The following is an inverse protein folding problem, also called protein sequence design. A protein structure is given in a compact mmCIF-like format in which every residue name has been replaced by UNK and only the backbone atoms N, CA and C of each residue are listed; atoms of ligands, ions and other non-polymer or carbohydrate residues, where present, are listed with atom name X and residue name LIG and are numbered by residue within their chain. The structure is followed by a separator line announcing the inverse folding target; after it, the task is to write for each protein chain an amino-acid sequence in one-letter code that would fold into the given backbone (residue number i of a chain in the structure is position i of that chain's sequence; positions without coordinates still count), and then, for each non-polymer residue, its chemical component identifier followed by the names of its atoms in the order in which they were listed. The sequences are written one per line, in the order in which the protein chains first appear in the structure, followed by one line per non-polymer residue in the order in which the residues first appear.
data_IF_926350246535
#
_entry.id   IF_926350246535
#
_cell.length_a   1.000
_cell.length_b   1.000
_cell.length_c   1.000
_cell.angle_alpha   90.00
_cell.angle_beta   90.00
_cell.angle_gamma   90.00
#
_symmetry.space_group_name_H-M   'P 1'
#
loop_
_entity.id
_entity.type
_entity.pdbx_description
1 polymer ?
#
# COMPACT_ATOMS: atom_id res chain seq x y z
N UNK A 1 -2.57 23.79 22.19
CA UNK A 1 -1.17 23.74 21.84
C UNK A 1 -1.47 22.58 20.73
N UNK A 2 -1.42 23.11 19.70
CA UNK A 2 -1.93 22.38 18.32
C UNK A 2 -0.36 22.53 18.12
N UNK A 3 0.35 21.27 17.80
CA UNK A 3 1.49 21.51 16.87
C UNK A 3 1.38 20.58 15.50
N UNK A 4 1.74 22.11 14.52
CA UNK A 4 1.74 22.25 13.44
C UNK A 4 3.31 21.75 13.12
N UNK A 5 2.76 20.12 12.38
CA UNK A 5 3.99 19.37 12.01
C UNK A 5 4.19 20.40 10.24
N UNK A 6 4.81 20.75 10.77
CA UNK A 6 5.39 22.00 9.20
C UNK A 6 5.88 21.35 8.08
N UNK A 7 5.12 21.85 7.02
CA UNK A 7 5.34 20.46 5.43
C UNK A 7 6.96 21.32 5.09
N UNK A 8 7.33 22.06 6.04
CA UNK A 8 9.02 22.57 5.62
C UNK A 8 10.22 21.81 5.45
N UNK A 9 9.83 20.73 6.18
CA UNK A 9 10.35 19.08 6.41
C UNK A 9 10.28 18.43 5.45
N UNK A 10 9.71 18.12 4.92
CA UNK A 10 9.42 17.68 3.23
C UNK A 10 10.09 17.90 2.14
N UNK A 11 10.30 19.29 2.44
CA UNK A 11 11.30 19.69 1.04
C UNK A 11 12.47 19.60 1.06
N UNK A 12 13.25 19.68 1.95
CA UNK A 12 14.71 19.07 2.60
C UNK A 12 15.56 17.77 2.17
N UNK A 13 14.76 16.87 1.35
CA UNK A 13 15.34 15.66 1.06
C UNK A 13 15.62 15.52 0.07
N UNK A 14 15.40 16.61 -1.08
CA UNK A 14 15.46 16.44 -2.30
C UNK A 14 16.50 17.05 -2.93
N UNK A 15 17.16 17.69 -2.23
CA UNK A 15 19.17 17.93 -2.70
C UNK A 15 20.12 17.34 -2.73
N UNK A 16 19.84 16.36 -2.30
CA UNK A 16 21.21 15.27 -2.05
C UNK A 16 21.31 14.13 -2.86
N UNK A 17 20.63 14.10 -4.28
CA UNK A 17 20.96 13.00 -4.83
C UNK A 17 21.32 13.73 -6.48
N UNK A 18 23.07 14.05 -6.59
CA UNK A 18 23.24 14.45 -7.50
C UNK A 18 23.36 13.41 -8.24
N UNK A 19 22.91 14.07 -10.14
CA UNK A 19 22.29 13.91 -11.16
C UNK A 19 23.62 12.08 -11.58
N UNK A 20 23.52 10.98 -11.48
CA UNK A 20 24.04 10.62 -12.49
C UNK A 20 22.34 9.43 -13.37
N UNK A 21 22.80 8.84 -14.41
CA UNK A 21 21.46 8.15 -15.54
C UNK A 21 21.50 6.99 -15.00
N UNK A 22 20.74 6.87 -13.14
CA UNK A 22 20.88 5.29 -12.84
C UNK A 22 19.30 5.08 -13.02
N UNK A 23 18.51 5.96 -13.01
CA UNK A 23 16.65 5.57 -13.41
C UNK A 23 16.58 5.07 -14.58
N UNK A 24 17.22 4.35 -15.40
CA UNK A 24 16.79 3.28 -16.80
C UNK A 24 16.29 2.26 -16.67
N UNK A 25 16.32 1.54 -15.46
CA UNK A 25 15.94 -0.19 -14.78
C UNK A 25 15.65 0.14 -13.34
N UNK A 26 16.14 1.30 -11.88
CA UNK A 26 15.80 0.54 -11.09
C UNK A 26 14.10 0.87 -10.50
N UNK A 27 13.09 1.74 -11.39
CA UNK A 27 11.86 1.11 -11.76
C UNK A 27 11.32 0.04 -11.49
N UNK A 28 12.08 -0.84 -12.65
CA UNK A 28 11.73 -2.23 -12.81
C UNK A 28 12.91 -3.15 -12.08
N UNK A 29 13.52 -2.53 -10.88
CA UNK A 29 14.09 -3.30 -10.06
C UNK A 29 13.06 -3.86 -8.73
N UNK A 30 12.32 -2.01 -8.21
CA UNK A 30 11.67 -2.21 -7.52
C UNK A 30 10.58 -2.88 -8.14
N UNK A 31 9.93 -2.92 -9.06
CA UNK A 31 8.62 -3.56 -9.48
C UNK A 31 8.73 -5.11 -9.28
N UNK A 32 9.69 -5.47 -9.79
CA UNK A 32 10.26 -6.94 -9.69
C UNK A 32 10.38 -7.66 -8.08
N UNK A 33 10.93 -6.37 -7.48
CA UNK A 33 10.96 -6.62 -6.04
C UNK A 33 9.79 -6.58 -5.25
N UNK A 34 8.49 -5.86 -5.83
CA UNK A 34 7.18 -6.13 -5.58
C UNK A 34 6.08 -7.08 -5.90
N UNK A 35 6.96 -7.70 -7.17
CA UNK A 35 6.03 -9.24 -7.24
C UNK A 35 7.08 -10.29 -6.90
N UNK A 36 8.27 -10.06 -6.34
CA UNK A 36 8.33 -11.21 -5.70
C UNK A 36 8.02 -11.30 -4.28
N UNK A 37 7.82 -10.06 -3.62
CA UNK A 37 7.31 -10.12 -2.42
C UNK A 37 6.15 -10.50 -2.13
N UNK A 38 4.98 -10.27 -3.34
CA UNK A 38 3.50 -11.05 -3.48
C UNK A 38 3.72 -12.31 -3.24
N UNK A 39 4.87 -12.69 -4.29
CA UNK A 39 4.56 -14.62 -4.28
C UNK A 39 5.20 -15.43 -2.81
N UNK A 40 6.86 -14.48 -2.48
CA UNK A 40 7.27 -15.18 -1.45
C UNK A 40 6.96 -14.48 0.05
N UNK A 41 6.30 -13.56 -0.04
CA UNK A 41 5.87 -12.94 1.90
C UNK A 41 4.43 -13.19 1.88
N UNK A 42 4.42 -13.87 3.05
CA UNK A 42 3.14 -14.13 3.64
C UNK A 42 2.23 -12.71 4.31
N UNK A 43 3.12 -12.04 4.66
CA UNK A 43 2.66 -10.52 4.55
C UNK A 43 1.74 -9.60 3.18
N UNK A 44 2.37 -10.46 2.35
CA UNK A 44 1.93 -9.74 1.02
C UNK A 44 1.02 -10.35 0.57
N UNK A 45 -0.04 -10.83 1.02
CA UNK A 45 -1.16 -12.02 0.60
C UNK A 45 -2.24 -10.91 0.28
N UNK A 46 -2.87 -10.53 -0.87
CA UNK A 46 -3.68 -9.24 -0.58
C UNK A 46 -5.31 -9.63 0.10
N UNK A 47 -5.48 -8.99 0.35
CA UNK A 47 -6.45 -8.83 1.55
C UNK A 47 -6.72 -9.87 2.48
N UNK A 48 -5.34 -9.98 3.02
CA UNK A 48 -5.23 -11.20 3.85
C UNK A 48 -4.86 -9.99 6.05
N UNK A 49 -5.62 -10.26 6.99
CA UNK A 49 -5.42 -9.91 7.64
C UNK A 49 -3.70 -9.15 7.93
N UNK A 50 -3.46 -7.73 8.51
CA UNK A 50 -2.28 -7.22 8.62
C UNK A 50 -1.43 -7.08 7.47
N UNK A 51 -1.96 -7.37 6.43
CA UNK A 51 -1.54 -7.32 4.82
C UNK A 51 -0.80 -5.81 4.31
N UNK A 52 0.19 -6.08 3.66
CA UNK A 52 0.91 -4.73 2.96
C UNK A 52 0.30 -4.72 1.65
N UNK A 53 -0.85 -5.97 0.88
CA UNK A 53 -1.72 -5.30 -0.07
C UNK A 53 -3.10 -5.28 -0.03
N UNK A 54 -3.58 -4.80 -0.51
CA UNK A 54 -4.85 -4.50 -0.18
C UNK A 54 -5.61 -3.99 -1.94
N UNK A 55 -6.59 -4.91 -2.57
CA UNK A 55 -7.37 -4.85 -3.26
C UNK A 55 -8.63 -4.66 -2.90
N UNK A 56 -9.21 -3.34 -3.49
CA UNK A 56 -10.29 -3.30 -3.56
C UNK A 56 -11.14 -2.92 -4.75
N UNK A 57 -12.36 -2.47 -5.05
CA UNK A 57 -13.65 -2.01 -6.38
C UNK A 57 -12.46 -0.86 -7.14
N UNK A 58 -11.69 -0.41 -6.22
CA UNK A 58 -11.47 0.90 -6.60
C UNK A 58 -9.48 1.24 -7.08
N UNK A 59 -8.95 -0.31 -6.67
CA UNK A 59 -7.86 -0.40 -7.02
C UNK A 59 -6.96 -1.03 -6.14
N UNK A 60 -6.06 -1.28 -6.51
CA UNK A 60 -4.66 -2.16 -5.95
C UNK A 60 -3.78 -1.16 -5.08
N UNK A 61 -4.29 -1.08 -3.52
CA UNK A 61 -3.16 -0.39 -2.93
C UNK A 61 -1.87 -1.02 -2.38
N UNK A 62 -0.93 -0.39 -1.39
CA UNK A 62 0.28 -1.11 -1.51
C UNK A 62 0.35 -0.30 0.03
N UNK A 63 0.45 -1.03 1.13
CA UNK A 63 0.82 -0.34 2.99
C UNK A 63 2.50 0.47 2.49
N UNK A 64 2.35 2.10 2.73
CA UNK A 64 3.48 2.78 2.61
C UNK A 64 3.54 3.22 3.98
N UNK A 65 4.99 3.79 4.64
CA UNK A 65 6.14 3.25 4.27
C UNK A 65 6.39 1.88 4.54
N UNK A 66 6.00 0.94 5.17
CA UNK A 66 5.81 -0.25 5.46
C UNK A 66 6.95 -1.67 4.17
N UNK A 67 5.93 -1.37 3.12
CA UNK A 67 6.27 -2.09 1.53
C UNK A 67 7.86 -1.44 1.07
N UNK A 68 8.12 -0.54 1.08
CA UNK A 68 9.68 0.24 1.17
C UNK A 68 10.66 -0.06 2.11
N UNK A 69 10.19 -0.75 3.32
CA UNK A 69 10.93 -0.84 4.04
C UNK A 69 11.30 -2.88 3.35
N UNK A 70 10.67 -3.50 3.13
CA UNK A 70 10.33 -4.89 2.91
C UNK A 70 11.27 -5.11 0.97
N UNK A 71 10.55 -3.87 0.45
CA UNK A 71 11.75 -3.77 -0.86
C UNK A 71 12.67 -3.96 -0.82
N UNK A 72 13.37 -2.55 0.26
CA UNK A 72 14.68 -2.42 0.43
C UNK A 72 15.16 -3.70 0.63
N UNK A 73 15.17 -4.67 2.17
CA UNK A 73 15.42 -5.27 2.94
C UNK A 73 15.53 -6.62 1.24
N UNK A 74 14.74 -6.79 0.24
CA UNK A 74 15.06 -7.60 -0.81
C UNK A 74 15.84 -7.43 -1.44
N UNK A 75 16.14 -5.98 -1.96
CA UNK A 75 17.40 -6.11 -3.20
C UNK A 75 18.45 -5.61 -2.18
N UNK A 76 18.21 -5.22 -0.85
CA UNK A 76 19.77 -5.45 0.19
C UNK A 76 20.46 -6.97 -0.31
N UNK A 77 19.36 -7.61 -0.04
CA UNK A 77 19.42 -9.13 -0.11
C UNK A 77 20.22 -9.51 -0.86
N UNK A 78 19.73 -8.95 -2.20
CA UNK A 78 20.50 -9.49 -3.73
C UNK A 78 21.62 -8.61 -3.95
N UNK A 79 21.89 -8.07 -3.20
CA UNK A 79 23.37 -7.52 -3.03
C UNK A 79 23.56 -5.79 -4.11
N UNK A 80 22.31 -5.81 -4.63
CA UNK A 80 22.59 -4.25 -5.47
C UNK A 80 22.45 -3.18 -4.77
N UNK A 81 23.44 -2.56 -5.28
CA UNK A 81 23.91 -1.29 -4.78
C UNK A 81 23.54 0.07 -5.29
N UNK A 82 23.17 0.89 -4.56
CA UNK A 82 22.91 2.39 -4.87
C UNK A 82 20.74 2.30 -4.65
N UNK A 83 20.62 1.44 -3.90
CA UNK A 83 18.84 1.18 -3.41
C UNK A 83 18.83 3.04 -2.40
N UNK A 84 18.38 3.67 -2.72
CA UNK A 84 17.36 4.88 -1.66
C UNK A 84 17.08 4.33 -0.52
N UNK A 85 17.87 5.34 0.66
CA UNK A 85 17.39 4.67 2.21
C UNK A 85 15.96 5.61 2.52
N UNK A 86 15.67 6.09 1.78
CA UNK A 86 14.15 6.98 2.42
C UNK A 86 13.43 6.56 1.43
N UNK A 87 11.84 6.13 2.05
CA UNK A 87 11.20 5.50 1.61
C UNK A 87 10.08 6.59 0.57
N UNK A 88 10.42 8.14 0.77
CA UNK A 88 9.50 8.90 0.06
C UNK A 88 10.77 9.00 -1.09
N UNK A 89 11.92 8.46 -1.63
CA UNK A 89 12.42 8.67 -3.05
C UNK A 89 12.13 7.41 -3.32
N UNK A 90 11.91 5.91 -3.20
CA UNK A 90 11.65 4.95 -3.66
C UNK A 90 10.43 5.43 -3.93
N UNK A 91 9.29 6.36 -3.68
CA UNK A 91 7.55 6.28 -3.81
C UNK A 91 8.18 7.29 -4.84
N UNK A 92 8.87 8.28 -4.97
CA UNK A 92 8.83 9.12 -6.55
C UNK A 92 9.49 8.37 -7.58
N UNK A 93 10.29 7.88 -7.29
CA UNK A 93 10.82 6.98 -8.57
C UNK A 93 9.66 5.83 -9.33
N UNK A 94 8.76 5.50 -8.32
CA UNK A 94 7.77 4.41 -8.80
C UNK A 94 6.25 5.75 -8.97
N UNK A 95 6.44 6.85 -9.12
CA UNK A 95 5.21 7.88 -9.50
C UNK A 95 5.91 8.41 -10.93
N UNK A 96 7.25 8.56 -10.97
CA UNK A 96 7.70 8.91 -11.90
C UNK A 96 8.32 7.99 -13.03
N UNK A 97 8.08 6.73 -12.98
CA UNK A 97 7.51 5.74 -13.78
C UNK A 97 6.31 5.42 -14.44
N UNK A 98 5.59 5.83 -13.50
CA UNK A 98 3.76 5.33 -13.92
C UNK A 98 3.57 3.70 -13.28
N UNK A 99 3.95 3.83 -12.29
CA UNK A 99 3.75 2.23 -11.68
C UNK A 99 2.71 2.74 -10.47
N UNK A 100 2.86 3.56 -9.74
CA UNK A 100 1.90 4.03 -8.70
C UNK A 100 1.40 5.56 -8.79
N UNK A 101 0.22 5.54 -8.71
CA UNK A 101 -0.66 6.89 -8.58
C UNK A 101 -0.57 7.69 -7.34
N UNK A 102 0.09 8.65 -7.48
CA UNK A 102 0.06 9.67 -5.64
C UNK A 102 -1.31 10.04 -5.57
N UNK A 103 -1.89 10.56 -4.04
CA UNK A 103 -2.64 10.47 -3.65
C UNK A 103 -2.92 12.59 -4.42
N UNK A 104 -4.34 12.63 -5.07
CA UNK A 104 -4.12 14.05 -5.32
C UNK A 104 -4.18 15.21 -4.67
N UNK A 105 -4.37 14.31 -3.63
CA UNK A 105 -4.18 15.75 -2.00
C UNK A 105 -3.03 15.37 -1.54
N UNK A 106 -2.35 14.81 -1.13
CA UNK A 106 -0.95 14.55 -0.33
C UNK A 106 -0.08 14.33 -1.09
N UNK A 107 -0.15 14.40 -2.15
CA UNK A 107 1.20 13.85 -3.91
C UNK A 107 1.76 12.57 -3.35
N UNK A 108 1.45 12.23 -3.03
CA UNK A 108 2.64 11.09 -2.24
C UNK A 108 1.08 9.73 -1.89
N UNK A 109 1.15 9.64 -0.78
CA UNK A 109 -0.13 8.47 -0.36
C UNK A 109 -1.43 8.80 0.24
N UNK A 110 -2.17 7.68 -0.33
CA UNK A 110 -3.87 7.16 0.11
C UNK A 110 -4.18 7.00 1.46
N UNK A 111 -5.31 7.81 1.85
CA UNK A 111 -5.59 7.15 3.16
C UNK A 111 -6.75 6.09 2.81
N UNK A 112 -6.24 4.64 3.28
CA UNK A 112 -7.11 3.58 3.41
C UNK A 112 -8.13 3.52 4.38
N UNK A 113 -9.31 2.32 4.07
CA UNK A 113 -9.58 1.94 5.04
C UNK A 113 -9.68 0.19 4.87
N UNK A 114 -9.05 -0.38 4.99
CA UNK A 114 -9.09 -2.04 5.09
C UNK A 114 -10.29 -2.57 5.96
N UNK A 115 -10.72 -3.53 5.60
CA UNK A 115 -11.02 -4.49 6.74
C UNK A 115 -10.44 -4.67 7.78
N UNK A 116 -11.08 -5.07 8.67
CA UNK A 116 -10.19 -5.77 10.01
C UNK A 116 -9.30 -4.31 10.55
N UNK A 117 -9.05 -2.99 9.98
CA UNK A 117 -8.08 -1.87 10.35
C UNK A 117 -9.58 -0.75 11.07
N UNK A 118 -9.45 -0.63 12.16
CA UNK A 118 -10.36 0.24 13.05
C UNK A 118 -9.31 1.84 12.45
N UNK A 119 -8.56 1.83 11.70
CA UNK A 119 -7.30 3.15 11.42
C UNK A 119 -7.53 3.16 10.25
N UNK A 120 -7.55 4.25 9.78
CA UNK A 120 -6.74 4.92 8.12
C UNK A 120 -5.49 4.38 8.03
N UNK A 121 -4.90 4.11 7.24
CA UNK A 121 -3.23 3.25 6.89
C UNK A 121 -3.30 4.34 5.35
N UNK A 122 -1.86 4.13 5.72
CA UNK A 122 -1.47 5.20 3.90
C UNK A 122 -0.67 3.92 3.52
N UNK A 123 -1.26 4.01 2.02
CA UNK A 123 -0.86 3.16 0.70
C UNK A 123 -0.60 3.73 -0.27
N UNK A 124 0.22 3.31 -1.43
CA UNK A 124 0.19 3.99 -2.61
C UNK A 124 -0.93 2.97 -3.49
N UNK A 125 -1.14 3.80 -4.21
CA UNK A 125 -2.55 3.22 -5.85
C UNK A 125 -1.70 2.97 -6.61
N UNK A 126 -1.44 1.75 -7.32
CA UNK A 126 -1.17 1.06 -8.22
C UNK A 126 -1.62 1.91 -9.54
N UNK A 127 -1.19 2.22 -10.54
CA UNK A 127 -1.66 2.41 -11.89
C UNK A 127 -2.38 1.44 -12.75
N UNK A 128 -1.60 -0.34 -12.34
CA UNK A 128 -2.57 -1.15 -13.44
C UNK A 128 -2.45 -1.98 -12.25
N UNK A 129 -3.60 -3.03 -11.54
CA UNK A 129 -3.55 -4.23 -10.43
C UNK A 129 -2.39 -5.28 -11.32
N UNK A 130 -2.76 -5.27 -12.50
CA UNK A 130 -2.02 -6.44 -13.14
C UNK A 130 -0.33 -6.22 -13.03
N UNK A 131 0.17 -5.27 -12.61
CA UNK A 131 1.94 -4.95 -12.31
C UNK A 131 2.09 -6.03 -11.17
N UNK A 132 1.13 -6.02 -10.15
CA UNK A 132 1.26 -7.12 -9.13
C UNK A 132 0.78 -8.51 -9.41
N UNK A 133 -0.71 -8.79 -9.75
CA UNK A 133 -1.09 -9.57 -9.67
C UNK A 133 -0.70 -10.29 -11.17
N UNK A 134 -0.41 -10.41 -11.90
CA UNK A 134 0.76 -11.09 -12.98
C UNK A 134 1.58 -11.91 -12.41
N UNK A 135 2.16 -11.59 -11.38
CA UNK A 135 2.92 -12.57 -10.81
C UNK A 135 2.34 -13.72 -9.96
N UNK A 136 1.36 -13.41 -10.00
CA UNK A 136 0.20 -14.55 -8.46
C UNK A 136 0.00 -15.69 -9.41
N UNK A 137 0.12 -16.75 -9.16
CA UNK A 137 -0.63 -17.53 -9.89
C UNK A 137 -2.23 -18.46 -9.98
N UNK A 138 -2.73 -17.52 -8.91
CA UNK A 138 -4.20 -17.46 -8.40
C UNK A 138 -4.61 -15.71 -7.81
N UNK A 139 -4.96 -14.92 -8.94
CA UNK A 139 -4.67 -13.56 -8.10
C UNK A 139 -6.10 -13.65 -7.85
N UNK A 140 -6.24 -12.94 -6.26
CA UNK A 140 -7.46 -12.66 -5.57
C UNK A 140 -8.59 -11.66 -5.81
N UNK A 141 -9.88 -12.19 -6.18
CA UNK A 141 -11.17 -10.77 -6.42
C UNK A 141 -10.88 -9.77 -5.45
N UNK A 142 -11.00 -8.69 -6.34
CA UNK A 142 -11.38 -7.32 -5.02
C UNK A 142 -12.50 -7.29 -4.05
N UNK A 143 -11.98 -6.38 -3.43
CA UNK A 143 -13.34 -6.09 -2.46
C UNK A 143 -14.39 -5.74 -3.25
N UNK A 144 -15.18 -6.16 -3.00
CA UNK A 144 -16.78 -4.96 -2.89
C UNK A 144 -16.74 -3.87 -3.20
N UNK A 145 -16.03 -3.26 -1.82
CA UNK A 145 -15.80 -1.84 -1.15
C UNK A 145 -14.78 -1.29 -2.00
N UNK A 146 -14.97 0.06 -2.32
CA UNK A 146 -13.72 1.15 -2.60
C UNK A 146 -12.76 1.47 -1.05
N UNK A 147 -11.53 1.22 -1.24
CA UNK A 147 -11.00 1.39 0.34
C UNK A 147 -10.65 2.48 0.80
N UNK A 148 -10.82 3.62 -0.66
CA UNK A 148 -9.87 5.23 -0.07
C UNK A 148 -11.30 5.75 0.54
N UNK A 149 -12.58 4.88 0.72
CA UNK A 149 -13.52 5.42 1.56
C UNK A 149 -13.97 4.88 3.15
N UNK A 150 -14.10 5.20 4.22
CA UNK A 150 -14.26 4.71 5.60
C UNK A 150 -15.39 4.27 5.26
N UNK A 151 -15.47 2.34 5.07
CA UNK A 151 -17.03 1.90 5.22
C UNK A 151 -17.75 2.44 5.78
N UNK A 152 -19.24 2.71 5.37
CA UNK A 152 -20.30 2.92 6.27
C UNK A 152 -20.39 2.07 7.25
N UNK A 153 -20.85 2.43 8.20
CA UNK A 153 -20.33 1.93 9.44
C UNK A 153 -21.96 0.67 9.82
N UNK A 154 -22.50 1.17 8.69
CA UNK A 154 -24.25 0.19 7.77
C UNK A 154 -23.47 -1.40 7.52
N UNK A 155 -22.45 -1.65 7.88
CA UNK A 155 -22.71 -3.31 7.66
C UNK A 155 -22.09 -4.28 9.25
N UNK A 156 -21.91 -3.72 10.32
CA UNK A 156 -22.45 -4.62 11.00
C UNK A 156 -23.68 -4.58 11.05
N UNK A 157 -23.88 -5.81 10.63
CA UNK A 157 -25.69 -6.58 10.30
C UNK A 157 -25.37 -6.56 11.88
N UNK A 158 -27.08 -6.47 12.79
CA UNK A 158 -27.38 -6.73 13.96
C UNK A 158 -27.37 -8.09 14.65
N UNK A 159 -26.33 -8.46 15.28
CA UNK A 159 -25.91 -9.55 16.24
C UNK A 159 -27.20 -9.95 15.92
N UNK A 160 -27.56 -11.10 15.97
CA UNK A 160 -28.93 -11.68 16.06
C UNK A 160 -29.28 -11.81 17.60
N UNK A 161 -29.79 -11.06 18.33
CA UNK A 161 -30.55 -11.13 19.81
C UNK A 161 -31.48 -12.40 19.44
N UNK A 162 -31.26 -13.19 19.46
CA UNK A 162 -31.82 -14.82 19.70
C UNK A 162 -32.77 -14.57 21.34
N UNK A 163 -33.70 -13.24 21.03
CA UNK A 163 -34.58 -13.55 22.61
C UNK A 163 -35.75 -14.77 22.31
N UNK A 164 -35.02 -15.67 23.03
CA UNK A 164 -35.91 -17.00 22.89
C UNK A 164 -37.18 -16.76 23.70
N UNK A 165 -38.11 -16.21 22.84
CA UNK A 165 -39.55 -16.27 23.80
C UNK A 165 -39.92 -18.01 23.97
N UNK A 166 -40.00 -18.17 24.96
CA UNK A 166 -40.43 -19.63 25.52
C UNK A 166 -42.09 -18.82 25.99
N UNK A 167 -42.62 -19.27 25.07
CA UNK A 167 -44.13 -19.67 25.67
C UNK A 167 -44.21 -21.09 26.20
N UNK A 168 -44.60 -21.26 27.37
CA UNK A 168 -45.44 -22.20 28.31
C UNK A 168 -45.96 -22.15 29.91
N UNK A 169 -47.34 -21.80 29.86
CA UNK A 169 -48.17 -22.52 29.70
C UNK A 169 -48.75 -22.82 31.15
#
# INVERSE_FOLDING_TARGET
MASKISYRDLLSSAERYGTPRLGSHLERYLVDALRRLVVSNALWIPNAEKSRVWYGKDGLYIVWPNAAIDVRKLIEADQLPGIPKAPETLLEILIDAGVVEPSPETQMTWAIFPPHCDKAIEAVRLTSPSILLAAMDRPPDPLPHPLVKPLPESAAGPSSAAASSVRVG
#
